data_IF_177460888153
#
_entry.id   IF_177460888153
#
_cell.length_a   1.000
_cell.length_b   1.000
_cell.length_c   1.000
_cell.angle_alpha   90.00
_cell.angle_beta   90.00
_cell.angle_gamma   90.00
#
_symmetry.space_group_name_H-M   'P 1'
#
loop_
_entity.id
_entity.type
_entity.pdbx_description
1 polymer ?
#
# COMPACT_ATOMS: atom_id res chain seq x y z
N UNK A 1 -50.75 -9.85 22.01
CA UNK A 1 -50.99 -9.88 20.58
C UNK A 1 -50.36 -8.97 19.11
N UNK A 2 -50.77 -7.94 18.78
CA UNK A 2 -50.50 -6.96 18.11
C UNK A 2 -48.84 -6.34 18.30
N UNK A 3 -48.42 -6.14 19.51
CA UNK A 3 -47.24 -6.10 19.28
C UNK A 3 -45.88 -6.97 18.95
N UNK A 4 -46.13 -8.51 19.12
CA UNK A 4 -45.68 -9.48 18.41
C UNK A 4 -45.57 -9.60 17.00
N UNK A 5 -46.85 -9.50 16.72
CA UNK A 5 -47.23 -9.43 14.93
C UNK A 5 -46.56 -7.92 14.45
N UNK A 6 -46.31 -6.96 15.18
CA UNK A 6 -45.65 -6.21 14.40
C UNK A 6 -44.19 -6.29 14.38
N UNK A 7 -43.72 -6.47 15.39
CA UNK A 7 -42.23 -7.62 15.30
C UNK A 7 -41.88 -8.22 14.41
N UNK A 8 -42.67 -9.29 14.23
CA UNK A 8 -42.47 -10.47 13.30
C UNK A 8 -42.55 -9.45 11.97
N UNK A 9 -43.33 -8.56 11.31
CA UNK A 9 -43.70 -8.35 10.17
C UNK A 9 -42.57 -7.31 10.07
N UNK A 10 -41.88 -6.69 10.95
CA UNK A 10 -40.81 -5.79 10.89
C UNK A 10 -39.20 -6.23 10.34
N UNK A 11 -39.46 -7.70 11.15
CA UNK A 11 -38.35 -8.27 10.88
C UNK A 11 -38.45 -9.44 9.47
N UNK A 12 -39.45 -9.64 8.90
CA UNK A 12 -39.31 -10.31 7.33
C UNK A 12 -39.32 -9.34 6.66
N UNK A 13 -39.95 -7.67 6.86
CA UNK A 13 -39.21 -6.52 5.70
C UNK A 13 -37.56 -6.43 5.51
N UNK A 14 -37.51 -6.46 7.07
CA UNK A 14 -35.75 -6.36 6.72
C UNK A 14 -35.36 -7.07 6.50
N UNK A 15 -35.55 -8.28 6.31
CA UNK A 15 -35.19 -9.68 5.79
C UNK A 15 -35.03 -9.48 4.14
N UNK A 16 -36.17 -9.26 4.07
CA UNK A 16 -36.31 -9.15 2.41
C UNK A 16 -35.61 -7.87 2.16
N UNK A 17 -35.60 -6.78 2.54
CA UNK A 17 -34.65 -5.88 2.05
C UNK A 17 -33.28 -6.47 1.71
N UNK A 18 -32.72 -6.75 2.86
CA UNK A 18 -31.60 -7.50 3.12
C UNK A 18 -31.57 -8.64 2.30
N UNK A 19 -31.67 -9.67 1.64
CA UNK A 19 -32.14 -10.59 0.41
C UNK A 19 -31.94 -9.49 -0.56
N UNK A 20 -32.89 -8.80 -1.26
CA UNK A 20 -33.08 -7.92 -1.95
C UNK A 20 -31.59 -7.28 -2.40
N UNK A 21 -30.94 -6.70 -1.56
CA UNK A 21 -29.65 -5.67 -1.37
C UNK A 21 -28.90 -7.14 -2.02
N UNK A 22 -28.24 -8.20 -1.02
CA UNK A 22 -27.67 -9.25 -1.32
C UNK A 22 -27.68 -9.49 -2.97
N UNK A 23 -28.69 -9.74 -3.30
CA UNK A 23 -29.39 -10.63 -5.00
C UNK A 23 -28.50 -9.58 -5.83
N UNK A 24 -29.48 -8.49 -5.64
CA UNK A 24 -29.35 -7.28 -6.66
C UNK A 24 -27.74 -6.18 -6.65
N UNK A 25 -27.15 -6.35 -5.58
CA UNK A 25 -25.97 -5.63 -5.58
C UNK A 25 -24.87 -6.58 -4.87
N UNK A 26 -24.45 -7.08 -4.04
CA UNK A 26 -23.89 -7.84 -3.17
C UNK A 26 -22.94 -8.71 -4.18
N UNK A 27 -24.01 -9.92 -4.34
CA UNK A 27 -23.78 -10.53 -5.42
C UNK A 27 -23.12 -10.32 -6.83
N UNK A 28 -24.02 -9.74 -7.64
CA UNK A 28 -23.24 -8.96 -9.02
C UNK A 28 -22.24 -8.22 -8.54
N UNK A 29 -21.62 -7.03 -7.33
CA UNK A 29 -20.59 -6.88 -7.10
C UNK A 29 -19.86 -7.74 -7.08
N UNK A 30 -19.74 -8.27 -6.11
CA UNK A 30 -18.87 -9.20 -5.79
C UNK A 30 -18.14 -10.52 -7.17
N UNK A 31 -19.52 -10.81 -8.02
CA UNK A 31 -18.71 -11.18 -8.92
C UNK A 31 -18.05 -10.63 -10.10
N UNK A 32 -18.43 -9.28 -10.24
CA UNK A 32 -17.61 -8.08 -11.34
C UNK A 32 -16.23 -8.32 -10.70
N UNK A 33 -16.31 -7.97 -9.00
CA UNK A 33 -14.41 -7.57 -8.34
C UNK A 33 -13.85 -9.35 -8.58
N UNK A 34 -14.38 -10.81 -8.89
CA UNK A 34 -14.30 -11.57 -9.22
C UNK A 34 -13.41 -11.96 -10.59
N UNK A 35 -14.28 -11.57 -11.33
CA UNK A 35 -13.93 -11.72 -13.15
C UNK A 35 -13.32 -10.87 -13.82
N UNK A 36 -13.68 -9.61 -13.37
CA UNK A 36 -12.83 -8.38 -13.57
C UNK A 36 -11.69 -7.64 -13.42
N UNK A 37 -10.82 -8.13 -13.18
CA UNK A 37 -9.28 -7.23 -12.59
C UNK A 37 -9.23 -5.96 -12.84
N UNK A 38 -9.93 -5.29 -14.28
CA UNK A 38 -9.86 -3.98 -14.55
C UNK A 38 -11.22 -3.24 -13.41
N UNK A 39 -12.41 -3.76 -13.40
CA UNK A 39 -13.57 -3.21 -12.40
C UNK A 39 -12.80 -3.58 -11.39
N UNK A 40 -12.47 -4.60 -10.76
CA UNK A 40 -11.35 -4.64 -9.35
C UNK A 40 -10.71 -3.16 -8.73
N UNK A 41 -9.52 -2.82 -9.76
CA UNK A 41 -8.68 -1.95 -10.22
C UNK A 41 -9.48 -0.45 -9.68
N UNK A 42 -10.45 -0.65 -10.72
CA UNK A 42 -11.48 0.63 -10.54
C UNK A 42 -11.87 1.13 -9.23
N UNK A 43 -12.53 0.13 -9.24
CA UNK A 43 -13.55 -0.26 -7.94
C UNK A 43 -12.72 0.56 -6.56
N UNK A 44 -11.68 -0.16 -6.45
CA UNK A 44 -10.21 0.00 -5.67
C UNK A 44 -10.06 1.16 -5.24
N UNK A 45 -9.23 2.07 -6.48
CA UNK A 45 -9.35 3.18 -6.72
C UNK A 45 -10.32 3.91 -6.14
N UNK A 46 -11.63 4.22 -6.40
CA UNK A 46 -12.76 4.75 -5.93
C UNK A 46 -12.75 4.52 -4.49
N UNK A 47 -12.84 3.35 -4.22
CA UNK A 47 -13.37 2.73 -2.73
C UNK A 47 -12.54 3.62 -1.68
N UNK A 48 -10.75 3.37 -2.17
CA UNK A 48 -9.81 3.81 -1.31
C UNK A 48 -10.00 5.08 -1.04
N UNK A 49 -10.26 5.86 -2.37
CA UNK A 49 -9.85 7.26 -1.96
C UNK A 49 -10.78 7.79 -1.20
N UNK A 50 -12.14 7.49 -1.60
CA UNK A 50 -13.69 8.35 -1.08
C UNK A 50 -14.14 7.23 0.31
N UNK A 51 -13.59 6.04 0.23
CA UNK A 51 -14.31 5.44 1.71
C UNK A 51 -13.03 4.74 2.66
N UNK A 52 -11.83 4.49 2.18
CA UNK A 52 -10.85 4.21 3.00
C UNK A 52 -9.83 4.84 3.66
N UNK A 53 -9.74 5.44 2.38
CA UNK A 53 -8.72 6.74 2.74
C UNK A 53 -8.62 7.85 3.83
N UNK A 54 -10.20 8.42 3.67
CA UNK A 54 -10.44 9.30 5.01
C UNK A 54 -10.29 8.98 6.36
N UNK A 55 -10.96 7.63 6.37
CA UNK A 55 -10.68 6.71 7.79
C UNK A 55 -9.07 6.46 8.00
N UNK A 56 -8.34 5.44 7.07
CA UNK A 56 -6.96 5.04 7.36
C UNK A 56 -6.26 5.91 7.15
N UNK A 57 -5.97 6.94 6.11
CA UNK A 57 -4.45 7.62 6.21
C UNK A 57 -4.40 8.48 7.04
N UNK A 58 -5.15 9.49 7.88
CA UNK A 58 -5.06 9.64 9.19
C UNK A 58 -3.83 9.03 9.87
N UNK A 59 -4.26 7.61 10.30
CA UNK A 59 -3.97 6.64 11.60
C UNK A 59 -2.70 6.54 10.75
N UNK A 60 -2.21 6.31 9.67
CA UNK A 60 -0.81 5.88 8.92
C UNK A 60 -0.10 6.93 9.13
N UNK A 61 0.01 8.59 9.18
CA UNK A 61 0.51 9.14 9.43
C UNK A 61 1.84 8.77 10.28
N UNK A 62 1.61 8.45 11.73
CA UNK A 62 2.68 8.43 12.68
C UNK A 62 3.45 7.10 12.36
N UNK A 63 3.82 6.20 11.42
CA UNK A 63 4.68 5.50 10.89
C UNK A 63 4.98 5.81 9.41
N UNK A 64 4.25 6.56 8.76
CA UNK A 64 4.82 7.25 7.67
C UNK A 64 5.54 8.47 7.93
N UNK A 65 5.99 9.30 9.27
CA UNK A 65 6.71 10.41 9.68
C UNK A 65 7.57 9.36 9.87
N UNK A 66 7.95 8.63 10.76
CA UNK A 66 9.13 7.50 10.98
C UNK A 66 9.64 7.01 10.20
N UNK A 67 9.26 6.23 9.21
CA UNK A 67 9.63 6.30 7.01
C UNK A 67 10.45 6.67 6.69
N UNK A 68 9.56 8.47 6.78
CA UNK A 68 10.19 9.04 5.83
C UNK A 68 11.44 10.44 6.85
N UNK A 69 11.43 9.98 8.41
CA UNK A 69 12.65 10.47 9.15
C UNK A 69 13.92 9.40 9.09
N UNK A 70 13.76 7.83 8.64
CA UNK A 70 14.77 7.06 8.16
C UNK A 70 15.19 8.18 6.75
N UNK A 71 14.24 8.37 6.00
CA UNK A 71 14.93 8.76 4.87
C UNK A 71 15.74 9.83 4.70
N UNK A 72 14.90 11.06 5.49
CA UNK A 72 16.29 11.90 5.94
C UNK A 72 17.16 12.21 6.15
N UNK A 73 17.39 11.13 7.36
CA UNK A 73 18.76 11.00 8.02
C UNK A 73 19.48 10.23 7.49
N UNK A 74 19.06 9.30 6.45
CA UNK A 74 20.00 8.42 5.27
C UNK A 74 20.75 9.07 4.59
N UNK A 75 20.31 10.35 4.04
CA UNK A 75 20.30 11.49 3.03
C UNK A 75 21.01 12.80 3.74
N UNK A 76 21.40 12.59 4.64
CA UNK A 76 21.70 14.02 5.41
C UNK A 76 22.90 14.41 5.47
N UNK A 77 24.15 13.78 4.90
CA UNK A 77 25.44 14.21 4.57
C UNK A 77 25.72 14.93 2.53
N UNK A 78 24.38 14.18 1.76
CA UNK A 78 24.38 14.44 0.62
C UNK A 78 24.35 15.89 0.39
N UNK A 79 25.44 15.73 -0.57
CA UNK A 79 25.08 17.39 -1.28
C UNK A 79 23.89 18.00 -1.95
N UNK A 80 23.48 19.04 -1.03
CA UNK A 80 22.10 19.76 -1.42
C UNK A 80 21.82 20.18 -2.48
N UNK A 81 23.19 20.68 -3.18
CA UNK A 81 23.08 21.57 -4.59
C UNK A 81 22.60 20.09 -5.46
N UNK A 82 22.48 18.92 -5.44
CA UNK A 82 22.22 17.87 -6.50
C UNK A 82 20.54 17.48 -6.06
N UNK A 83 20.05 17.53 -6.98
CA UNK A 83 18.93 17.02 -6.76
C UNK A 83 18.64 15.32 -6.20
N UNK A 84 17.90 15.02 -5.41
CA UNK A 84 17.95 13.43 -4.73
C UNK A 84 17.22 13.17 -5.74
N UNK A 85 17.51 11.41 -6.45
CA UNK A 85 16.72 10.63 -6.96
C UNK A 85 16.13 9.95 -6.73
N UNK A 86 14.88 9.81 -6.77
CA UNK A 86 13.74 8.69 -5.65
C UNK A 86 12.74 8.70 -6.98
N UNK A 87 12.17 7.10 -6.53
CA UNK A 87 10.88 6.16 -7.03
C UNK A 87 10.51 5.78 -5.87
N UNK A 88 8.96 6.48 -5.86
CA UNK A 88 8.06 5.85 -4.75
C UNK A 88 7.52 4.58 -5.92
N UNK A 89 7.44 3.69 -5.12
CA UNK A 89 6.92 2.18 -5.87
C UNK A 89 5.26 2.42 -5.19
N UNK A 90 4.16 2.09 -6.05
CA UNK A 90 2.62 1.71 -5.27
C UNK A 90 2.35 3.16 -4.76
N UNK A 91 2.19 4.28 -5.31
CA UNK A 91 2.18 5.53 -5.23
C UNK A 91 0.82 5.51 -4.89
N UNK A 92 -0.20 5.21 -5.21
CA UNK A 92 -1.80 5.17 -5.15
C UNK A 92 -2.08 6.38 -5.18
N UNK A 93 -2.98 7.34 -4.38
CA UNK A 93 -3.20 8.63 -4.06
C UNK A 93 -2.33 9.79 -4.06
N UNK A 94 -0.47 9.32 -3.30
CA UNK A 94 0.51 10.13 -3.02
C UNK A 94 0.44 10.18 -1.82
N UNK A 95 -0.06 9.50 -0.95
CA UNK A 95 -0.01 9.92 0.77
C UNK A 95 1.19 10.40 1.32
N UNK A 96 2.04 10.13 0.56
CA UNK A 96 3.54 10.42 0.98
C UNK A 96 4.47 11.57 0.40
N UNK A 97 3.46 12.57 -0.44
CA UNK A 97 4.12 13.49 -0.90
C UNK A 97 3.86 14.74 0.22
N UNK A 98 3.53 14.88 1.56
CA UNK A 98 3.64 15.57 1.97
C UNK A 98 5.04 15.92 2.94
N UNK A 99 5.40 14.10 2.65
CA UNK A 99 7.03 14.00 3.73
C UNK A 99 8.11 14.10 2.90
N UNK A 100 8.37 13.89 1.92
CA UNK A 100 9.54 14.09 0.82
C UNK A 100 9.97 15.49 1.44
N UNK A 101 11.68 15.25 1.02
CA UNK A 101 12.21 16.16 1.25
C UNK A 101 12.51 17.64 -0.07
N UNK A 102 12.65 18.62 0.50
CA UNK A 102 13.08 19.59 -0.68
C UNK A 102 14.33 19.05 -1.61
N UNK A 103 14.42 19.66 -2.90
CA UNK A 103 15.33 19.60 -3.96
C UNK A 103 15.35 17.71 -4.22
N UNK A 104 14.67 17.12 -5.02
CA UNK A 104 13.77 15.82 -4.70
C UNK A 104 13.07 15.93 -5.89
N UNK A 105 14.03 14.71 -7.21
CA UNK A 105 13.48 14.27 -8.60
C UNK A 105 12.40 13.31 -8.21
N UNK A 106 11.05 13.19 -8.13
CA UNK A 106 10.12 12.07 -7.75
C UNK A 106 9.55 11.47 -9.34
N UNK A 107 10.10 10.30 -9.24
CA UNK A 107 9.30 9.14 -10.02
C UNK A 107 8.29 8.28 -9.18
N UNK A 108 7.47 8.41 -9.75
CA UNK A 108 6.10 7.58 -9.03
C UNK A 108 5.92 6.25 -10.18
N UNK A 109 5.56 5.29 -9.68
CA UNK A 109 5.12 3.65 -10.18
C UNK A 109 4.36 3.16 -9.38
N UNK A 110 3.10 2.61 -10.50
CA UNK A 110 1.79 2.31 -9.71
C UNK A 110 1.03 1.21 -11.24
N UNK A 111 0.89 -0.35 -10.67
CA UNK A 111 0.12 -1.16 -11.78
C UNK A 111 -1.06 -0.49 -12.09
N UNK A 112 -1.78 0.01 -10.85
CA UNK A 112 -3.12 0.60 -11.08
C UNK A 112 -3.57 2.06 -11.68
N UNK A 113 -3.48 2.25 -13.04
CA UNK A 113 -3.66 3.24 -13.81
C UNK A 113 -4.87 4.19 -13.46
N UNK A 114 -5.84 3.91 -12.77
CA UNK A 114 -6.79 4.58 -11.80
C UNK A 114 -6.42 5.11 -10.68
N UNK A 115 -5.83 5.15 -10.61
CA UNK A 115 -5.22 6.27 -9.61
C UNK A 115 -4.45 7.52 -10.01
N UNK A 116 -3.52 6.88 -11.18
CA UNK A 116 -2.92 8.56 -11.76
C UNK A 116 -3.71 9.92 -11.68
N UNK A 117 -5.25 9.88 -11.58
CA UNK A 117 -6.05 11.22 -11.68
C UNK A 117 -5.33 11.69 -10.20
N UNK A 118 -5.93 10.31 -9.14
CA UNK A 118 -6.03 11.26 -7.75
C UNK A 118 -4.64 11.72 -7.54
N UNK A 119 -3.74 10.92 -7.75
CA UNK A 119 -2.60 11.83 -7.79
C UNK A 119 -1.62 12.84 -8.26
N UNK A 120 -2.36 12.50 -9.75
CA UNK A 120 -2.04 14.55 -10.37
C UNK A 120 -2.79 15.49 -9.56
N UNK A 121 -3.96 15.36 -9.22
CA UNK A 121 -4.40 16.57 -8.84
C UNK A 121 -3.54 16.74 -6.98
N UNK A 122 -3.37 15.58 -6.10
CA UNK A 122 -2.94 15.76 -5.16
C UNK A 122 -1.10 16.26 -5.28
N UNK A 123 -0.46 16.14 -6.28
CA UNK A 123 0.82 16.39 -6.97
C UNK A 123 0.57 18.04 -6.64
N UNK A 124 -0.47 18.60 -7.23
CA UNK A 124 -0.32 19.64 -7.69
C UNK A 124 -0.58 20.70 -5.89
N UNK A 125 -0.57 19.78 -4.78
CA UNK A 125 -0.11 20.75 -3.68
C UNK A 125 0.90 20.52 -2.81
N UNK A 126 2.28 20.31 -3.56
CA UNK A 126 3.51 20.04 -3.28
C UNK A 126 4.27 20.67 -4.62
N UNK A 127 4.72 21.71 -4.37
CA UNK A 127 5.03 22.34 -5.73
C UNK A 127 6.86 22.06 -5.24
N UNK A 128 7.43 22.24 -3.88
CA UNK A 128 8.75 21.86 -3.66
C UNK A 128 9.42 20.56 -3.96
N UNK A 129 8.09 19.96 -4.81
CA UNK A 129 8.81 18.54 -5.21
C UNK A 129 9.21 18.45 -6.73
N UNK A 130 10.14 18.38 -7.50
CA UNK A 130 10.19 17.93 -8.54
C UNK A 130 9.54 17.28 -9.33
N UNK A 131 8.42 16.98 -10.50
CA UNK A 131 7.91 15.61 -10.65
C UNK A 131 8.36 15.44 -12.02
N UNK A 132 8.99 13.94 -11.86
CA UNK A 132 9.47 13.75 -13.33
C UNK A 132 8.51 12.99 -14.28
N UNK A 133 7.69 11.82 -13.85
CA UNK A 133 6.91 10.82 -14.80
C UNK A 133 6.16 10.00 -13.40
N UNK A 134 5.12 10.22 -14.34
CA UNK A 134 4.18 8.76 -13.82
C UNK A 134 4.48 7.15 -14.96
N UNK A 135 4.90 6.11 -13.95
CA UNK A 135 5.15 4.93 -14.65
C UNK A 135 4.29 3.68 -14.50
N UNK A 136 3.35 3.31 -14.86
CA UNK A 136 1.58 2.80 -15.24
C UNK A 136 2.70 1.15 -15.47
N UNK A 137 3.24 0.64 -14.58
CA UNK A 137 4.09 -0.56 -14.60
C UNK A 137 3.76 -1.32 -13.02
N UNK A 138 3.94 -2.63 -13.08
CA UNK A 138 4.09 -3.83 -12.47
C UNK A 138 5.82 -3.07 -11.27
N UNK A 139 5.69 -3.45 -9.79
CA UNK A 139 7.01 -3.40 -9.32
C UNK A 139 8.11 -4.41 -9.71
N UNK A 140 6.98 -5.51 -9.94
CA UNK A 140 8.05 -6.49 -10.51
C UNK A 140 8.78 -6.57 -11.80
N UNK A 141 8.39 -6.01 -12.64
CA UNK A 141 9.17 -5.02 -13.86
C UNK A 141 9.29 -3.92 -13.95
N UNK A 142 9.96 -2.93 -13.75
CA UNK A 142 10.38 -2.03 -13.88
C UNK A 142 11.41 -1.59 -15.28
N UNK A 143 11.27 -1.76 -16.51
CA UNK A 143 12.08 -1.66 -17.14
C UNK A 143 12.29 -0.83 -17.86
N UNK A 144 11.28 0.68 -17.76
CA UNK A 144 11.12 2.02 -18.04
C UNK A 144 12.38 2.62 -17.06
N UNK A 145 12.68 2.15 -15.66
CA UNK A 145 13.79 2.51 -15.20
C UNK A 145 14.97 2.17 -15.54
N UNK A 146 16.04 3.07 -15.29
CA UNK A 146 17.22 2.34 -15.65
C UNK A 146 18.00 2.30 -14.47
N UNK A 147 19.14 1.31 -14.56
CA UNK A 147 19.72 0.88 -13.60
C UNK A 147 20.73 1.58 -13.33
N UNK A 148 20.61 1.29 -11.63
CA UNK A 148 21.86 2.25 -10.93
C UNK A 148 21.82 3.64 -11.23
N UNK A 149 19.87 4.21 -11.19
CA UNK A 149 19.97 5.69 -11.28
C UNK A 149 19.35 6.64 -10.83
N UNK A 150 19.05 5.87 -9.54
CA UNK A 150 18.62 6.36 -8.14
C UNK A 150 19.15 6.16 -7.02
N UNK A 151 18.74 7.11 -6.07
CA UNK A 151 19.77 7.32 -4.88
C UNK A 151 18.74 6.54 -3.55
N UNK A 152 17.33 6.51 -4.29
CA UNK A 152 16.07 6.14 -3.23
C UNK A 152 15.16 5.24 -3.62
N UNK A 153 14.75 4.22 -3.39
CA UNK A 153 13.29 4.29 -3.36
C UNK A 153 12.81 3.81 -2.57
N UNK A 154 11.46 4.32 -2.16
CA UNK A 154 10.42 4.09 -1.26
C UNK A 154 9.17 3.14 -1.54
N UNK A 155 8.57 2.39 -1.23
CA UNK A 155 7.55 1.78 -1.01
C UNK A 155 6.66 2.23 0.55
N UNK A 156 5.30 1.77 0.39
CA UNK A 156 4.38 1.90 1.93
C UNK A 156 3.47 1.08 1.55
N UNK A 157 3.30 -0.04 1.86
CA UNK A 157 2.14 -0.98 1.66
C UNK A 157 1.59 -1.76 0.25
N UNK A 158 3.06 -1.72 -0.32
CA UNK A 158 3.15 -1.95 -1.77
C UNK A 158 3.13 -3.76 -2.04
N UNK A 159 3.87 -4.56 -1.03
CA UNK A 159 3.95 -5.60 -1.06
C UNK A 159 3.18 -6.96 -0.27
N UNK A 160 2.48 -6.37 0.03
CA UNK A 160 0.73 -7.01 0.43
C UNK A 160 0.40 -7.20 -1.13
N UNK A 161 0.53 -6.77 -1.98
CA UNK A 161 -0.31 -6.91 -3.40
C UNK A 161 0.33 -6.55 -4.34
N UNK A 162 1.71 -7.20 -4.54
CA UNK A 162 2.57 -7.33 -5.77
C UNK A 162 2.69 -9.00 -5.98
N UNK A 163 2.70 -9.87 -7.26
CA UNK A 163 2.27 -10.84 -7.57
C UNK A 163 3.49 -11.88 -6.73
N UNK A 164 5.01 -11.44 -7.20
CA UNK A 164 6.23 -11.73 -6.39
C UNK A 164 6.81 -10.48 -6.00
N UNK A 165 7.02 -10.49 -4.42
CA UNK A 165 7.68 -9.62 -3.70
C UNK A 165 9.19 -10.02 -3.55
N UNK A 166 10.24 -11.09 -4.38
CA UNK A 166 11.00 -11.22 -4.54
C UNK A 166 11.78 -10.50 -5.91
N UNK A 167 11.13 -10.63 -7.16
CA UNK A 167 10.87 -9.75 -8.26
C UNK A 167 11.02 -8.20 -7.87
N UNK A 168 10.07 -7.87 -6.85
CA UNK A 168 9.82 -6.39 -6.76
C UNK A 168 11.32 -5.76 -6.28
N UNK A 169 11.86 -6.88 -4.91
CA UNK A 169 12.99 -6.39 -4.47
C UNK A 169 14.52 -6.39 -5.21
N UNK A 170 14.29 -7.92 -6.36
CA UNK A 170 15.55 -7.43 -7.63
C UNK A 170 15.33 -6.71 -8.14
N UNK A 171 14.09 -5.68 -8.93
CA UNK A 171 14.28 -4.74 -9.86
C UNK A 171 14.60 -3.48 -8.47
N UNK A 172 14.09 -3.33 -7.53
CA UNK A 172 14.70 -2.19 -5.90
C UNK A 172 15.92 -2.24 -5.97
N UNK A 173 16.74 -3.33 -6.28
CA UNK A 173 18.14 -2.87 -6.02
C UNK A 173 18.91 -3.22 -7.61
N UNK A 174 18.31 -3.05 -8.68
CA UNK A 174 19.08 -3.34 -9.71
C UNK A 174 19.00 -1.44 -10.54
N UNK A 175 17.47 -0.78 -9.77
CA UNK A 175 17.26 0.38 -10.07
C UNK A 175 18.43 1.36 -9.21
N UNK A 176 18.45 1.17 -8.15
CA UNK A 176 19.71 1.15 -6.95
C UNK A 176 20.32 1.83 -7.43
N UNK A 177 21.27 2.84 -7.37
CA UNK A 177 22.74 3.14 -7.45
C UNK A 177 23.55 2.67 -6.07
N UNK A 178 24.60 2.12 -6.69
CA UNK A 178 25.38 1.76 -5.46
C UNK A 178 25.27 2.35 -4.27
N UNK A 179 25.38 2.23 -2.88
CA UNK A 179 24.73 2.45 -1.78
C UNK A 179 23.55 3.32 -1.63
N UNK A 180 22.88 3.31 -2.65
CA UNK A 180 21.50 3.72 -2.25
C UNK A 180 20.39 2.96 -1.43
N UNK A 181 19.50 3.27 -0.88
CA UNK A 181 18.63 3.47 -0.12
C UNK A 181 17.34 2.93 -0.56
N UNK A 182 16.35 1.58 -0.14
CA UNK A 182 15.25 1.14 -0.33
C UNK A 182 14.96 1.31 0.99
N UNK A 183 13.83 2.50 1.05
CA UNK A 183 13.13 3.11 2.25
C UNK A 183 12.16 2.05 2.16
N UNK A 184 11.38 1.53 3.33
CA UNK A 184 10.04 0.22 3.27
C UNK A 184 9.30 1.15 4.58
N UNK A 185 7.79 0.92 4.45
CA UNK A 185 6.66 0.64 5.41
C UNK A 185 5.87 -0.32 5.08
N UNK A 186 5.63 -1.76 5.76
CA UNK A 186 5.20 -2.52 5.03
C UNK A 186 3.99 -3.42 6.24
N UNK A 187 2.69 -3.47 6.07
CA UNK A 187 2.17 -4.37 6.66
C UNK A 187 2.52 -5.81 6.47
N UNK A 188 2.77 -6.80 7.79
CA UNK A 188 2.70 -8.06 7.74
C UNK A 188 1.94 -9.03 8.66
N UNK A 189 1.98 -10.25 8.27
CA UNK A 189 1.27 -11.55 8.92
C UNK A 189 1.83 -11.28 10.50
N UNK A 190 0.82 -11.53 11.21
CA UNK A 190 1.06 -12.32 12.67
C UNK A 190 2.14 -13.08 13.01
N UNK A 191 2.99 -13.24 14.07
CA UNK A 191 3.38 -14.31 14.38
C UNK A 191 3.00 -15.60 14.13
N UNK A 192 3.66 -16.70 13.74
CA UNK A 192 3.25 -18.03 13.84
C UNK A 192 2.46 -18.78 14.44
N UNK A 193 2.28 -18.35 15.83
CA UNK A 193 2.48 -18.66 17.12
C UNK A 193 1.04 -17.90 18.00
N UNK A 194 0.48 -16.57 17.22
CA UNK A 194 -0.42 -15.80 17.43
C UNK A 194 -1.76 -16.22 16.57
N UNK A 195 -3.13 -16.07 17.53
CA UNK A 195 -4.43 -16.54 16.59
C UNK A 195 -4.92 -15.84 15.88
N UNK A 196 -3.94 -14.20 15.68
CA UNK A 196 -4.51 -13.46 14.41
C UNK A 196 -4.33 -13.88 12.72
N UNK A 197 -3.02 -14.67 12.89
CA UNK A 197 -2.18 -15.16 11.43
C UNK A 197 -3.62 -16.22 11.40
N UNK A 198 -4.30 -16.93 12.06
CA UNK A 198 -5.25 -17.60 11.39
C UNK A 198 -6.32 -17.01 10.95
N UNK A 199 -6.74 -15.72 11.63
CA UNK A 199 -7.97 -14.62 11.26
C UNK A 199 -7.32 -14.46 9.67
N UNK A 200 -5.98 -13.87 9.97
CA UNK A 200 -6.01 -13.28 8.85
C UNK A 200 -5.91 -13.96 7.41
N UNK A 201 -5.35 -15.21 7.79
CA UNK A 201 -5.52 -16.56 6.01
C UNK A 201 -7.35 -16.83 6.27
N UNK A 202 -8.15 -16.89 7.11
CA UNK A 202 -9.82 -16.73 6.89
C UNK A 202 -10.16 -15.83 5.91
N UNK A 203 -9.41 -14.92 6.35
CA UNK A 203 -10.31 -13.17 6.08
C UNK A 203 -9.63 -12.99 4.50
N UNK A 204 -8.46 -13.82 4.25
CA UNK A 204 -7.83 -13.25 3.27
C UNK A 204 -8.13 -13.19 1.60
N UNK A 205 -9.40 -14.62 1.34
CA UNK A 205 -9.86 -14.05 0.06
C UNK A 205 -10.63 -13.24 -0.15
N UNK A 206 -11.42 -12.73 0.84
CA UNK A 206 -12.39 -11.55 0.67
C UNK A 206 -11.82 -10.47 0.86
N UNK A 207 -10.75 -10.20 1.65
CA UNK A 207 -10.30 -9.52 1.77
C UNK A 207 -9.23 -8.91 0.58
N UNK A 208 -8.41 -9.77 -0.54
CA UNK A 208 -8.07 -10.24 -1.94
C UNK A 208 -8.73 -9.36 -2.83
N UNK A 209 -10.17 -9.57 -2.71
CA UNK A 209 -11.04 -9.33 -3.65
C UNK A 209 -11.45 -7.81 -3.25
N UNK A 210 -11.63 -7.40 -2.47
CA UNK A 210 -11.69 -5.73 -2.03
C UNK A 210 -10.87 -5.16 -1.96
N UNK A 211 -9.80 -5.19 -1.73
CA UNK A 211 -8.05 -4.55 -1.58
C UNK A 211 -7.29 -4.75 -2.54
N UNK A 212 -8.19 -5.01 -3.72
CA UNK A 212 -7.07 -5.43 -5.29
C UNK A 212 -6.11 -6.20 -5.07
N UNK A 213 -5.93 -7.23 -4.65
CA UNK A 213 -4.80 -8.38 -5.00
C UNK A 213 -4.02 -8.09 -3.47
N UNK A 214 -4.20 -7.38 -2.08
CA UNK A 214 -3.67 -7.09 -0.96
C UNK A 214 -4.07 -8.07 0.01
N UNK A 215 -2.78 -9.20 0.12
CA UNK A 215 -2.87 -10.50 0.85
C UNK A 215 -2.37 -10.30 2.26
N UNK A 216 -2.73 -10.80 3.45
CA UNK A 216 -2.72 -10.26 4.85
C UNK A 216 -1.48 -10.85 5.64
N UNK A 217 -1.33 -12.38 4.90
CA UNK A 217 -0.56 -13.25 5.60
C UNK A 217 1.47 -13.23 4.61
N UNK A 218 1.33 -12.18 4.41
CA UNK A 218 2.99 -12.23 3.76
C UNK A 218 3.96 -11.62 5.15
N UNK A 219 4.99 -12.74 5.53
CA UNK A 219 6.13 -12.21 5.84
C UNK A 219 7.08 -11.25 4.43
N UNK A 220 7.10 -10.15 4.60
CA UNK A 220 7.76 -9.39 4.04
C UNK A 220 8.81 -8.98 4.51
N UNK A 221 9.34 -8.84 5.97
CA UNK A 221 10.61 -8.84 6.67
C UNK A 221 11.40 -10.33 6.13
N UNK A 222 10.88 -10.88 5.78
CA UNK A 222 11.88 -12.11 5.96
C UNK A 222 12.63 -12.13 4.53
N UNK A 223 11.28 -11.56 3.27
CA UNK A 223 12.14 -11.66 2.05
C UNK A 223 12.65 -10.59 1.92
N UNK A 224 12.70 -9.23 2.50
CA UNK A 224 13.46 -8.03 2.10
C UNK A 224 14.76 -8.30 2.70
N UNK A 225 15.38 -9.29 4.36
CA UNK A 225 16.30 -9.91 4.64
C UNK A 225 17.16 -10.74 3.83
N UNK A 226 16.19 -11.45 2.98
CA UNK A 226 17.09 -12.35 1.79
C UNK A 226 17.47 -11.80 0.46
N UNK A 227 16.93 -10.90 0.48
CA UNK A 227 17.18 -9.97 -1.06
C UNK A 227 18.53 -9.59 -1.57
N UNK A 228 19.43 -9.75 -0.92
CA UNK A 228 20.84 -9.78 -0.89
C UNK A 228 21.29 -7.90 -0.92
N UNK A 229 20.21 -7.44 -0.13
CA UNK A 229 21.14 -6.20 0.27
C UNK A 229 22.06 -6.32 1.23
N UNK A 230 23.22 -4.98 1.13
CA UNK A 230 24.08 -5.36 1.97
C UNK A 230 24.00 -5.13 3.53
N UNK A 231 22.56 -4.11 3.71
CA UNK A 231 22.35 -3.76 5.55
C UNK A 231 21.08 -3.67 4.95
N UNK A 232 20.34 -4.09 6.43
CA UNK A 232 18.59 -4.36 6.19
C UNK A 232 18.62 -3.85 7.55
N UNK A 233 18.13 -2.64 8.14
CA UNK A 233 17.46 -2.03 9.19
C UNK A 233 16.03 -2.40 9.67
N UNK A 234 15.23 -3.14 10.04
CA UNK A 234 13.85 -3.36 9.80
C UNK A 234 13.67 -3.36 11.64
N UNK A 235 12.82 -2.32 11.83
CA UNK A 235 11.64 -2.20 13.10
C UNK A 235 10.58 -3.06 12.77
N UNK A 236 9.67 -3.61 14.12
CA UNK A 236 8.41 -3.36 14.25
C UNK A 236 7.73 -2.36 14.81
N UNK A 237 6.31 -2.27 14.00
CA UNK A 237 5.62 -1.08 14.68
C UNK A 237 4.30 -1.66 14.73
N UNK A 238 3.70 -1.52 15.47
CA UNK A 238 2.07 -2.17 15.85
C UNK A 238 1.73 -1.26 16.02
N UNK A 239 0.48 -0.77 15.07
CA UNK A 239 -0.35 -0.26 14.85
C UNK A 239 -1.16 0.20 16.30
N UNK A 240 -1.49 1.11 17.07
CA UNK A 240 -2.09 1.13 18.14
C UNK A 240 -3.71 1.25 18.12
N UNK A 241 -4.71 1.31 16.69
CA UNK A 241 -6.06 1.10 16.50
C UNK A 241 -6.73 -0.41 16.71
N UNK A 242 -7.51 -0.65 17.31
CA UNK A 242 -7.71 -1.63 17.62
C UNK A 242 -8.59 -2.65 16.21
N UNK A 243 -8.94 -1.72 15.52
CA UNK A 243 -9.75 -1.82 13.96
C UNK A 243 -9.15 -2.57 12.51
N UNK A 244 -7.91 -1.60 13.33
CA UNK A 244 -6.88 -2.19 12.20
C UNK A 244 -6.22 -3.30 12.48
N UNK A 245 -6.90 -4.29 12.88
CA UNK A 245 -6.41 -5.76 13.90
C UNK A 245 -6.19 -6.49 12.65
N UNK A 246 -6.89 -6.38 11.04
CA UNK A 246 -5.95 -7.58 10.99
C UNK A 246 -4.30 -6.76 9.64
N UNK A 247 -4.08 -5.42 9.63
CA UNK A 247 -3.36 -4.69 9.10
C UNK A 247 -2.16 -4.51 10.17
N UNK A 248 -2.40 -4.48 11.57
CA UNK A 248 -1.59 -3.93 12.89
C UNK A 248 0.04 -4.16 12.42
N UNK A 249 0.11 -5.93 12.78
CA UNK A 249 1.86 -5.60 12.47
C UNK A 249 2.12 -5.37 11.29
N UNK A 250 3.00 -3.91 11.14
CA UNK A 250 3.77 -3.44 10.68
C UNK A 250 5.37 -3.58 10.44
N UNK A 251 5.90 -3.24 9.56
CA UNK A 251 7.75 -3.50 9.66
C UNK A 251 7.77 -1.99 9.05
N UNK A 252 8.85 -0.90 9.34
CA UNK A 252 8.97 -0.10 9.20
C UNK A 252 11.13 -0.02 8.69
N UNK A 253 11.41 0.63 7.86
CA UNK A 253 12.90 0.48 7.58
C UNK A 253 14.14 0.80 6.37
N UNK A 254 15.15 0.34 6.59
CA UNK A 254 15.71 0.82 5.19
C UNK A 254 16.44 -0.25 5.11
N UNK A 255 17.02 -0.89 3.87
CA UNK A 255 18.06 -1.44 3.00
C UNK A 255 18.61 -0.68 2.29
N UNK A 256 20.37 -0.90 2.41
CA UNK A 256 20.99 -0.62 1.78
C UNK A 256 21.81 -1.42 0.47
N UNK A 257 21.81 -0.65 -0.97
CA UNK A 257 22.56 -1.80 -1.58
C UNK A 257 23.49 -2.11 -2.04
#
# INVERSE_FOLDING_TARGET
MIFGALITLSWFVLCSLWWMAALTIGIPLTLMLFFSKTFRSSFFSWFFVYIIGPIFQPRTIPPRRKVFQILKDCVADRNKDVPLEVLEIGVGEGPNLAFYPENCNLTVLDKNKFFESFYAKNAKKFPHISYQRTVIQPAENMSDIADSSLDVVVSTYLHCSCDDSMAVLKEVRRVLKPGGKYVFLEHVCYPSNEFGLSIQRLINPIWFLFFNGCTLDRDTAVKIKRAGFSEVICDKYISPYWWMYLVRHQIIGVATK
#
